data_IF_115638165331
#
_entry.id   IF_115638165331
#
_cell.length_a   1.000
_cell.length_b   1.000
_cell.length_c   1.000
_cell.angle_alpha   90.00
_cell.angle_beta   90.00
_cell.angle_gamma   90.00
#
_symmetry.space_group_name_H-M   'P 1'
#
loop_
_entity.id
_entity.type
_entity.pdbx_description
1 polymer ?
#
# COMPACT_ATOMS: atom_id res chain seq x y z
N UNK A 1 -6.30 -2.45 12.17
CA UNK A 1 -5.83 -3.42 12.26
C UNK A 1 -4.46 -3.50 12.06
N UNK A 2 -3.55 -4.32 12.49
CA UNK A 2 -2.09 -4.19 12.45
C UNK A 2 -2.13 -5.77 11.54
N UNK A 3 -0.60 -5.31 10.52
CA UNK A 3 -0.29 -7.00 9.76
C UNK A 3 0.75 -7.35 11.03
N UNK A 4 1.43 -8.36 10.23
CA UNK A 4 2.37 -9.05 11.28
C UNK A 4 3.53 -8.17 11.83
N UNK A 5 4.13 -7.73 10.82
CA UNK A 5 5.03 -6.42 11.10
C UNK A 5 4.67 -5.46 12.27
N UNK A 6 5.16 -5.78 13.22
CA UNK A 6 4.77 -4.85 14.56
C UNK A 6 4.94 -3.08 14.02
N UNK A 7 5.41 -2.96 13.48
CA UNK A 7 5.02 -1.27 12.62
C UNK A 7 4.27 -0.97 11.68
N UNK A 8 3.63 -2.06 11.40
CA UNK A 8 2.62 -1.97 9.96
C UNK A 8 1.02 -2.43 10.46
N UNK A 9 0.88 -1.24 10.69
CA UNK A 9 -0.72 -0.70 11.00
C UNK A 9 -1.27 -0.77 9.51
N UNK A 10 -2.63 -1.19 9.02
CA UNK A 10 -3.34 -1.16 7.78
C UNK A 10 -4.18 -0.25 7.77
N UNK A 11 -3.84 1.22 7.65
CA UNK A 11 -3.97 2.95 7.88
C UNK A 11 -4.44 3.25 6.30
N UNK A 12 -5.45 2.73 5.76
CA UNK A 12 -5.70 3.01 4.09
C UNK A 12 -5.48 4.14 3.81
N UNK A 13 -6.53 5.19 4.36
CA UNK A 13 -6.93 6.59 4.67
C UNK A 13 -5.37 7.11 4.77
N UNK A 14 -4.41 6.74 5.12
CA UNK A 14 -3.13 7.56 5.46
C UNK A 14 -2.17 7.76 3.92
N UNK A 15 -2.72 6.98 2.96
CA UNK A 15 -2.24 6.82 1.68
C UNK A 15 -2.64 8.27 0.95
N UNK A 16 -4.06 8.44 1.32
CA UNK A 16 -4.44 9.60 0.60
C UNK A 16 -3.99 10.78 1.49
N UNK A 17 -3.75 10.56 2.46
CA UNK A 17 -3.24 11.76 3.50
C UNK A 17 -1.74 12.38 3.04
N UNK A 18 -1.03 10.92 3.12
CA UNK A 18 0.16 11.31 2.33
C UNK A 18 0.68 11.70 1.07
N UNK A 19 0.28 10.94 0.11
CA UNK A 19 -0.03 11.76 -1.26
C UNK A 19 -0.54 13.01 -0.94
N UNK A 20 -1.60 13.72 -0.60
CA UNK A 20 -1.99 15.06 -0.77
C UNK A 20 -1.11 15.96 -0.21
N UNK A 21 -0.05 15.37 0.96
CA UNK A 21 0.46 15.84 1.70
C UNK A 21 1.54 16.63 0.76
N UNK A 22 2.33 15.56 -0.09
CA UNK A 22 3.05 16.04 -0.97
C UNK A 22 3.01 16.74 -2.20
N UNK A 23 1.69 17.09 -2.63
CA UNK A 23 1.25 17.60 -3.71
C UNK A 23 1.08 18.96 -3.25
N UNK A 24 0.15 19.29 -1.86
CA UNK A 24 0.20 20.23 -1.65
C UNK A 24 1.75 21.39 -1.23
N UNK A 25 2.53 20.39 -0.60
CA UNK A 25 3.35 21.18 0.18
C UNK A 25 5.05 21.51 -0.96
N UNK A 26 4.88 20.72 -1.61
CA UNK A 26 5.77 20.33 -2.90
C UNK A 26 5.43 21.08 -4.71
N UNK A 27 4.48 21.75 -4.17
CA UNK A 27 3.75 22.10 -5.86
C UNK A 27 3.62 21.01 -6.74
N UNK A 28 2.84 19.88 -6.12
CA UNK A 28 2.24 18.79 -7.42
C UNK A 28 3.77 18.74 -7.72
N UNK A 29 4.63 17.99 -7.33
CA UNK A 29 5.64 17.21 -8.09
C UNK A 29 5.11 15.94 -8.83
N UNK A 30 5.89 15.26 -9.89
CA UNK A 30 5.77 13.87 -10.55
C UNK A 30 6.06 12.90 -8.97
N UNK A 31 4.78 12.24 -8.60
CA UNK A 31 5.01 10.94 -7.92
C UNK A 31 4.94 9.53 -8.29
N UNK A 32 6.22 8.89 -8.12
CA UNK A 32 5.72 7.44 -7.89
C UNK A 32 6.18 6.77 -6.42
N UNK A 33 5.13 5.99 -6.37
CA UNK A 33 4.63 4.89 -5.26
C UNK A 33 5.55 3.88 -5.39
N UNK A 34 6.78 3.93 -5.19
CA UNK A 34 7.92 3.05 -5.04
C UNK A 34 7.86 1.85 -3.95
N UNK A 35 6.96 1.51 -3.09
CA UNK A 35 6.73 0.38 -2.60
C UNK A 35 5.30 0.59 -1.70
N UNK A 36 4.58 -0.22 -1.34
CA UNK A 36 3.31 -0.48 -1.09
C UNK A 36 3.36 -1.81 -0.65
N UNK A 37 2.87 -2.28 0.62
CA UNK A 37 2.39 -4.20 0.62
C UNK A 37 2.26 -3.90 2.28
N UNK A 38 1.92 -6.08 2.68
CA UNK A 38 2.04 -6.20 3.78
C UNK A 38 2.04 -7.65 3.65
N UNK A 39 2.25 -7.79 4.95
CA UNK A 39 2.58 -9.12 5.94
C UNK A 39 2.26 -10.15 6.07
N UNK A 40 1.85 -11.41 5.99
CA UNK A 40 0.90 -12.23 6.90
C UNK A 40 1.89 -13.29 7.45
N UNK A 41 1.46 -13.86 8.32
CA UNK A 41 1.91 -14.79 9.95
C UNK A 41 2.52 -15.72 9.22
N UNK A 42 3.69 -16.43 10.11
CA UNK A 42 4.60 -16.92 9.84
C UNK A 42 4.01 -18.43 9.71
N UNK A 43 4.86 -19.62 8.79
CA UNK A 43 4.00 -20.76 9.23
C UNK A 43 2.57 -21.29 8.82
N UNK A 44 2.22 -20.55 7.88
CA UNK A 44 1.01 -21.52 7.38
C UNK A 44 1.63 -22.22 5.94
N UNK A 45 0.44 -22.92 6.08
CA UNK A 45 0.52 -24.02 5.11
C UNK A 45 0.41 -23.02 3.16
N UNK A 46 0.86 -24.01 2.62
CA UNK A 46 0.80 -23.32 1.11
C UNK A 46 -0.56 -23.25 0.45
N UNK A 47 -1.53 -23.96 1.06
CA UNK A 47 -2.61 -23.73 0.58
C UNK A 47 -3.58 -22.55 1.29
N UNK A 48 -3.41 -22.23 2.81
CA UNK A 48 -3.22 -21.05 3.60
C UNK A 48 -2.94 -20.05 2.56
N UNK A 49 -1.56 -19.60 2.58
CA UNK A 49 -1.00 -18.78 2.04
C UNK A 49 -0.93 -18.43 0.85
N UNK A 50 -2.11 -18.98 -0.33
CA UNK A 50 -2.36 -18.50 -1.38
C UNK A 50 -3.62 -17.93 -1.13
N UNK A 51 -4.56 -18.34 -0.33
CA UNK A 51 -5.67 -17.56 0.20
C UNK A 51 -5.86 -16.47 1.43
N UNK A 52 -4.26 -15.68 0.35
CA UNK A 52 -4.37 -14.14 1.06
C UNK A 52 -5.31 -12.78 1.21
N UNK A 53 -6.51 -13.39 1.78
CA UNK A 53 -7.71 -12.29 1.21
C UNK A 53 -7.20 -11.08 2.14
N UNK A 54 -6.44 -10.60 3.20
CA UNK A 54 -6.04 -9.96 3.71
C UNK A 54 -4.79 -9.10 2.95
N UNK A 55 -4.32 -9.33 2.32
CA UNK A 55 -3.51 -8.66 1.20
C UNK A 55 -3.81 -8.12 0.29
N UNK A 56 -5.33 -9.00 -0.60
CA UNK A 56 -5.84 -8.50 -1.22
C UNK A 56 -7.12 -7.12 -0.69
N UNK A 57 -7.37 -7.56 0.70
CA UNK A 57 -8.18 -6.41 1.05
C UNK A 57 -7.41 -5.06 0.96
N UNK A 58 -6.15 -4.92 1.59
CA UNK A 58 -4.92 -4.27 1.80
C UNK A 58 -4.83 -3.56 0.77
N UNK A 59 -4.68 -4.10 -0.49
CA UNK A 59 -4.56 -2.93 -1.99
C UNK A 59 -5.77 -2.73 -2.59
N UNK A 60 -7.07 -3.14 -2.72
CA UNK A 60 -8.44 -2.70 -2.73
C UNK A 60 -8.13 -1.80 -2.30
N UNK A 61 -8.00 -1.32 -0.52
CA UNK A 61 -8.57 -0.34 0.17
C UNK A 61 -7.53 0.77 0.05
N UNK A 62 -5.83 0.79 -0.53
CA UNK A 62 -4.95 1.51 -0.26
C UNK A 62 -5.37 2.17 -1.82
N UNK A 63 -5.43 1.04 -2.73
CA UNK A 63 -5.37 1.53 -4.26
C UNK A 63 -6.30 2.57 -4.41
N UNK A 64 -7.63 2.41 -3.61
CA UNK A 64 -9.03 2.98 -3.66
C UNK A 64 -8.37 4.60 -3.27
N UNK A 65 -7.87 4.29 -1.93
CA UNK A 65 -7.18 5.93 -1.59
C UNK A 65 -6.45 6.41 -2.64
N UNK A 66 -5.38 6.04 -2.92
CA UNK A 66 -4.74 6.22 -3.74
C UNK A 66 -5.05 6.89 -5.26
N UNK A 67 -6.34 6.19 -5.97
CA UNK A 67 -7.13 6.24 -6.71
C UNK A 67 -7.74 7.85 -6.59
N UNK A 68 -8.55 8.19 -5.65
CA UNK A 68 -8.68 9.41 -4.92
C UNK A 68 -7.99 10.64 -5.06
N UNK A 69 -6.66 10.55 -4.43
CA UNK A 69 -5.61 11.49 -4.46
C UNK A 69 -5.47 11.59 -5.88
N UNK A 70 -5.35 10.59 -6.69
CA UNK A 70 -5.46 11.19 -7.94
C UNK A 70 -5.94 11.89 -8.87
N UNK A 71 -7.81 11.49 -8.73
CA UNK A 71 -8.92 12.19 -8.89
C UNK A 71 -9.09 13.60 -8.17
N UNK A 72 -8.06 13.82 -7.23
CA UNK A 72 -8.15 15.20 -6.41
C UNK A 72 -6.58 15.97 -7.05
N UNK A 73 -6.11 15.21 -8.24
CA UNK A 73 -5.25 16.26 -8.62
C UNK A 73 -3.72 15.87 -8.62
N UNK A 74 -3.45 14.79 -7.94
CA UNK A 74 -2.01 14.15 -7.80
C UNK A 74 -1.61 13.59 -8.87
N UNK A 75 -0.52 14.13 -9.38
CA UNK A 75 0.52 13.92 -10.13
C UNK A 75 1.14 12.42 -9.84
N UNK A 76 0.50 11.14 -10.02
CA UNK A 76 1.02 10.05 -10.29
C UNK A 76 1.39 9.41 -11.35
N UNK A 77 2.85 8.62 -11.08
CA UNK A 77 3.24 8.05 -12.71
C UNK A 77 3.36 6.55 -12.47
N UNK A 78 3.45 6.37 -11.12
CA UNK A 78 3.44 4.60 -11.05
C UNK A 78 3.28 4.24 -9.53
N UNK A 79 2.88 2.90 -9.83
CA UNK A 79 2.66 2.14 -8.19
C UNK A 79 3.49 0.84 -8.33
N UNK A 80 3.99 0.36 -7.14
CA UNK A 80 4.85 -0.83 -7.29
C UNK A 80 4.29 -1.28 -5.78
N UNK A 81 4.06 -2.56 -6.14
CA UNK A 81 3.62 -3.43 -4.60
C UNK A 81 5.24 -4.33 -3.94
N UNK A 82 5.12 -3.09 -2.89
CA UNK A 82 6.19 -4.49 -2.15
C UNK A 82 5.95 -5.97 -1.62
N UNK A 83 5.89 -7.17 -2.20
CA UNK A 83 6.87 -7.31 -3.43
C UNK A 83 6.31 -8.56 -3.52
N UNK A 84 6.95 -8.66 -5.56
CA UNK A 84 6.44 -9.47 -6.63
C UNK A 84 7.06 -10.83 -5.68
N UNK A 85 7.98 -11.28 -4.71
CA UNK A 85 8.15 -12.39 -4.22
C UNK A 85 8.19 -12.30 -2.37
N UNK A 86 8.23 -13.39 -2.07
CA UNK A 86 8.18 -13.49 -0.76
C UNK A 86 9.76 -13.38 -0.43
N UNK A 87 10.31 -12.67 0.66
CA UNK A 87 11.76 -12.32 0.88
C UNK A 87 12.04 -12.79 2.03
N UNK A 88 13.56 -11.86 2.18
CA UNK A 88 14.71 -12.08 3.30
C UNK A 88 14.01 -10.48 3.72
N UNK A 89 13.10 -10.18 4.51
CA UNK A 89 12.85 -9.05 5.23
C UNK A 89 13.71 -8.97 6.64
#
# INVERSE_FOLDING_TARGET
>A
MQAHSEWLYKVPWGMYKAVTYVKERYGSPNIILSENGMDDPVNLTFPKSLHDSNRVNFYRSYLKELKRAINDGADITGYFAWSILDNFE
#
